data_IF_796614258730
#
_entry.id   IF_796614258730
#
_cell.length_a   1.000
_cell.length_b   1.000
_cell.length_c   1.000
_cell.angle_alpha   90.00
_cell.angle_beta   90.00
_cell.angle_gamma   90.00
#
_symmetry.space_group_name_H-M   'P 1'
#
loop_
_entity.id
_entity.type
_entity.pdbx_description
1 polymer ?
#
# COMPACT_ATOMS: atom_id res chain seq x y z
N UNK A 1 7.30 3.35 16.80
CA UNK A 1 6.49 3.12 15.75
C UNK A 1 6.28 4.31 14.65
N UNK A 2 6.65 4.37 13.14
CA UNK A 2 6.31 5.86 12.32
C UNK A 2 4.56 6.39 12.20
N UNK A 3 4.18 4.82 11.74
CA UNK A 3 2.50 5.06 11.67
C UNK A 3 1.87 6.50 10.74
N UNK A 4 2.87 7.04 9.83
CA UNK A 4 2.25 8.23 9.35
C UNK A 4 1.15 7.92 8.58
N UNK A 5 0.15 9.90 8.66
CA UNK A 5 -1.11 9.70 7.88
C UNK A 5 -1.33 9.20 6.17
N UNK A 6 0.10 10.09 6.16
CA UNK A 6 0.41 10.27 4.21
C UNK A 6 2.05 9.80 4.19
N UNK A 7 1.96 9.35 2.97
CA UNK A 7 3.17 8.51 1.96
C UNK A 7 3.45 9.37 0.73
N UNK A 8 4.43 10.25 0.45
CA UNK A 8 5.26 10.30 -0.70
C UNK A 8 5.66 9.52 -0.83
N UNK A 9 5.91 8.79 -1.83
CA UNK A 9 6.69 7.45 -2.55
C UNK A 9 7.04 7.91 -4.23
N UNK A 10 8.60 8.54 -4.32
CA UNK A 10 8.86 9.03 -5.74
C UNK A 10 10.21 7.94 -5.91
N UNK A 11 10.03 7.00 -7.59
CA UNK A 11 10.14 6.49 -8.05
C UNK A 11 10.87 6.10 -9.50
N UNK A 12 12.31 6.11 -9.22
CA UNK A 12 12.31 5.44 -11.06
C UNK A 12 12.19 4.46 -11.70
N UNK A 13 11.85 3.53 -10.89
CA UNK A 13 11.44 2.32 -11.42
C UNK A 13 9.95 1.67 -10.96
N UNK A 14 9.01 1.61 -12.24
CA UNK A 14 8.05 1.27 -11.90
C UNK A 14 7.32 0.01 -11.40
N UNK A 15 8.13 -1.24 -11.34
CA UNK A 15 7.83 -2.30 -10.92
C UNK A 15 8.34 -2.55 -9.29
N UNK A 16 9.78 -1.79 -9.40
CA UNK A 16 9.71 -2.52 -7.53
C UNK A 16 9.06 -1.39 -6.79
N UNK A 17 8.17 -0.36 -7.22
CA UNK A 17 7.53 0.78 -6.42
C UNK A 17 6.14 -0.21 -6.37
N UNK A 18 5.67 -0.59 -7.34
CA UNK A 18 4.11 -1.84 -7.28
C UNK A 18 4.47 -2.78 -6.42
N UNK A 19 5.36 -3.64 -6.18
CA UNK A 19 6.10 -4.31 -5.32
C UNK A 19 5.96 -3.90 -3.74
N UNK A 20 6.67 -2.17 -3.26
CA UNK A 20 6.03 -1.92 -2.15
C UNK A 20 5.06 -1.27 -1.60
N UNK A 21 4.17 -0.87 -2.89
CA UNK A 21 2.93 -0.21 -2.78
C UNK A 21 2.03 -1.52 -2.26
N UNK A 22 1.99 -2.47 -2.88
CA UNK A 22 1.42 -3.88 -2.01
C UNK A 22 1.24 -4.21 -1.00
N UNK A 23 2.46 -3.99 -0.22
CA UNK A 23 2.78 -4.08 0.84
C UNK A 23 2.14 -2.92 2.02
N UNK A 24 2.57 -1.42 1.61
CA UNK A 24 1.86 -0.75 2.26
C UNK A 24 0.23 -0.65 2.27
N UNK A 25 -0.31 -1.14 0.67
CA UNK A 25 -1.66 -1.21 0.50
C UNK A 25 -2.32 -2.45 1.56
N UNK A 26 -1.65 -3.56 2.00
CA UNK A 26 -1.92 -4.58 2.41
C UNK A 26 -1.64 -3.99 4.20
N UNK A 27 -0.73 -2.95 4.48
CA UNK A 27 -0.80 -2.54 5.84
C UNK A 27 -2.03 -1.14 6.02
N UNK A 28 -3.23 -1.01 5.07
CA UNK A 28 -3.92 0.00 5.40
C UNK A 28 -4.30 1.26 4.92
N UNK A 29 -2.97 1.21 4.04
CA UNK A 29 -2.63 2.40 3.00
C UNK A 29 -3.73 2.63 1.59
N UNK A 30 -3.83 3.41 1.44
CA UNK A 30 -4.91 3.96 0.23
C UNK A 30 -3.70 4.32 -0.79
N UNK A 31 -3.58 4.26 -2.15
CA UNK A 31 -3.41 4.81 -3.16
C UNK A 31 -4.20 5.88 -3.43
N UNK A 32 -3.73 7.34 -3.30
CA UNK A 32 -4.83 8.17 -3.46
C UNK A 32 -4.49 9.19 -4.67
N UNK A 33 -3.03 9.21 -5.23
CA UNK A 33 -3.03 10.03 -6.65
C UNK A 33 -1.71 9.16 -7.04
N UNK A 34 -1.32 9.26 -8.51
CA UNK A 34 -0.35 8.74 -9.13
C UNK A 34 0.27 9.92 -10.31
N UNK A 35 1.45 10.57 -10.34
CA UNK A 35 2.02 11.23 -11.13
C UNK A 35 3.53 10.64 -11.72
N UNK A 36 3.14 9.99 -12.97
CA UNK A 36 4.67 10.23 -14.05
C UNK A 36 5.50 11.79 -14.24
N UNK A 37 6.32 11.56 -13.64
CA UNK A 37 7.13 12.94 -14.38
C UNK A 37 8.22 12.33 -15.46
N UNK A 38 8.00 13.13 -16.41
CA UNK A 38 9.17 12.66 -17.51
C UNK A 38 10.42 14.16 -16.95
N UNK A 39 11.41 13.75 -16.26
CA UNK A 39 12.85 14.25 -16.23
C UNK A 39 13.82 14.29 -16.74
N UNK A 40 13.68 13.62 -18.17
CA UNK A 40 14.70 13.51 -18.80
C UNK A 40 14.00 12.76 -20.53
N UNK A 41 13.72 13.86 -21.08
CA UNK A 41 13.32 14.12 -22.32
C UNK A 41 14.21 12.97 -23.33
N UNK A 42 13.07 12.17 -24.11
CA UNK A 42 14.41 11.44 -25.19
C UNK A 42 15.37 10.42 -24.81
N UNK A 43 14.73 9.73 -23.28
CA UNK A 43 14.91 8.85 -22.96
C UNK A 43 14.00 7.60 -22.31
N UNK A 44 14.26 6.89 -21.80
CA UNK A 44 13.23 5.92 -21.53
C UNK A 44 13.27 5.95 -19.99
N UNK A 45 13.67 6.73 -19.60
CA UNK A 45 13.78 6.96 -17.98
C UNK A 45 12.06 8.22 -17.62
N UNK A 46 11.46 7.15 -16.45
CA UNK A 46 10.73 7.87 -15.69
C UNK A 46 10.25 7.91 -14.45
N UNK A 47 10.00 9.30 -13.96
CA UNK A 47 10.18 9.13 -12.55
C UNK A 47 8.51 8.87 -12.05
N UNK A 48 8.15 8.66 -10.97
CA UNK A 48 7.09 7.81 -10.73
C UNK A 48 6.74 8.29 -9.01
N UNK A 49 5.57 9.56 -9.13
CA UNK A 49 5.02 10.04 -7.89
C UNK A 49 4.05 9.59 -7.38
N UNK A 50 4.15 8.79 -6.44
CA UNK A 50 2.86 8.12 -5.56
C UNK A 50 2.41 8.43 -4.00
N UNK A 51 1.35 9.45 -4.20
CA UNK A 51 0.54 9.76 -2.73
C UNK A 51 -0.23 8.39 -2.41
N UNK A 52 0.02 8.35 -1.07
CA UNK A 52 -0.43 7.37 -0.08
C UNK A 52 -1.06 7.50 0.78
N UNK A 53 -2.57 7.17 1.52
CA UNK A 53 -2.89 7.30 2.18
C UNK A 53 -3.15 6.40 3.07
N UNK A 54 -3.32 6.70 4.72
CA UNK A 54 -3.67 5.78 5.61
C UNK A 54 -5.15 5.55 5.86
N UNK A 55 -5.69 4.24 5.71
CA UNK A 55 -7.01 4.44 5.65
C UNK A 55 -7.42 5.06 7.48
N UNK A 56 -8.36 5.63 7.66
CA UNK A 56 -9.00 6.14 8.87
C UNK A 56 -9.00 5.18 9.70
N UNK A 57 -8.30 4.38 11.18
CA UNK A 57 -8.49 3.44 11.98
C UNK A 57 -9.95 3.98 12.27
N UNK A 58 -11.23 3.20 12.12
CA UNK A 58 -11.82 2.94 12.75
C UNK A 58 -12.06 2.73 14.28
N UNK A 59 -12.49 3.55 15.32
CA UNK A 59 -11.51 3.23 16.44
C UNK A 59 -12.44 2.07 17.18
N UNK A 60 -13.39 1.63 16.54
CA UNK A 60 -14.54 0.76 17.41
C UNK A 60 -14.09 -1.30 16.78
N UNK A 61 -13.60 -1.44 17.59
CA UNK A 61 -13.53 -2.73 17.56
C UNK A 61 -12.15 -3.68 17.09
N UNK A 62 -11.22 -4.18 17.80
CA UNK A 62 -10.33 -5.02 17.82
C UNK A 62 -10.99 -6.19 18.29
N UNK A 63 -11.66 -6.87 17.41
CA UNK A 63 -12.01 -8.04 16.97
C UNK A 63 -11.22 -8.71 16.22
N UNK A 64 -9.77 -9.32 17.06
CA UNK A 64 -9.20 -10.56 16.36
C UNK A 64 -10.15 -11.32 15.50
N UNK A 65 -10.37 -11.50 14.55
CA UNK A 65 -10.69 -13.08 13.78
C UNK A 65 -9.93 -14.23 14.12
N UNK A 66 -10.04 -14.76 14.92
CA UNK A 66 -9.67 -15.84 15.74
C UNK A 66 -9.96 -17.15 14.10
N UNK A 67 -9.10 -17.62 13.63
CA UNK A 67 -9.43 -18.85 12.63
C UNK A 67 -10.05 -20.26 12.69
N UNK A 68 -11.08 -19.77 12.32
CA UNK A 68 -12.10 -21.10 12.32
C UNK A 68 -11.74 -22.21 11.91
N UNK A 69 -11.09 -23.26 12.83
CA UNK A 69 -10.12 -24.33 12.39
C UNK A 69 -11.38 -24.91 12.42
N UNK A 70 -11.94 -25.93 11.26
CA UNK A 70 -13.22 -26.91 11.20
C UNK A 70 -12.60 -27.71 12.09
N UNK A 71 -13.21 -28.16 13.08
CA UNK A 71 -13.83 -29.59 13.50
C UNK A 71 -14.20 -30.58 12.74
N UNK A 72 -13.76 -31.65 11.57
CA UNK A 72 -14.14 -32.23 11.15
C UNK A 72 -14.28 -33.09 11.93
N UNK A 73 -15.51 -33.48 12.80
CA UNK A 73 -16.02 -34.78 13.62
C UNK A 73 -17.06 -35.58 12.98
N UNK A 74 -16.98 -36.35 12.13
CA UNK A 74 -17.92 -37.11 11.65
C UNK A 74 -18.76 -37.86 13.01
N UNK A 75 -19.80 -37.95 13.09
CA UNK A 75 -20.93 -38.58 13.41
C UNK A 75 -21.70 -39.16 12.66
#
# INVERSE_FOLDING_TARGET
RLGPRRVVYISCDPKTQIRDIKHLVHNGYRIKRICPVDMFPHTDHVENVVLLERAPRNQFGHRRNSHKNERGGKR
#
